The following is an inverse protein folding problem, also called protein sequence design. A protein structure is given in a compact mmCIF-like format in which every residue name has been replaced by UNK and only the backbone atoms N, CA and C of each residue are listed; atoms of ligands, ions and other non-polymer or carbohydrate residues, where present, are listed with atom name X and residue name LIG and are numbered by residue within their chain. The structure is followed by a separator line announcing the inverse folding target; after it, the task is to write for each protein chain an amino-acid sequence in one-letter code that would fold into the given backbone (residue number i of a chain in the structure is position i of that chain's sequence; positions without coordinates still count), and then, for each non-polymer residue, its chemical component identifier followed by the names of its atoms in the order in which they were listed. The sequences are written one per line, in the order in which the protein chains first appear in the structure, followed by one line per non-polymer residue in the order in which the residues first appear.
data_IF_428001817446
#
_entry.id   IF_428001817446
#
_cell.length_a   1.000
_cell.length_b   1.000
_cell.length_c   1.000
_cell.angle_alpha   90.00
_cell.angle_beta   90.00
_cell.angle_gamma   90.00
#
_symmetry.space_group_name_H-M   'P 1'
#
loop_
_entity.id
_entity.type
_entity.pdbx_description
1 polymer ?
#
# COMPACT_ATOMS: atom_id res chain seq x y z
N UNK A 1 -80.57 45.80 -51.53
CA UNK A 1 -80.01 46.58 -50.13
C UNK A 1 -79.75 46.12 -49.21
N UNK A 2 -78.44 46.26 -48.47
CA UNK A 2 -78.05 45.89 -46.96
C UNK A 2 -78.65 44.96 -46.21
N UNK A 3 -77.47 43.87 -46.02
CA UNK A 3 -77.10 43.62 -44.40
C UNK A 3 -78.39 43.14 -43.85
N UNK A 4 -78.25 41.75 -42.98
CA UNK A 4 -77.74 41.89 -41.70
C UNK A 4 -77.06 40.56 -41.38
N UNK A 5 -75.86 40.84 -40.23
CA UNK A 5 -75.44 39.85 -39.78
C UNK A 5 -76.28 38.90 -38.74
N UNK A 6 -75.59 37.66 -38.32
CA UNK A 6 -76.04 37.17 -37.02
C UNK A 6 -74.73 36.18 -36.83
N UNK A 7 -73.81 36.32 -35.55
CA UNK A 7 -72.61 35.64 -35.09
C UNK A 7 -73.23 34.47 -34.71
N UNK A 8 -72.87 33.50 -34.81
CA UNK A 8 -73.25 32.27 -33.73
C UNK A 8 -71.70 32.03 -33.36
N UNK A 9 -71.19 31.92 -31.95
CA UNK A 9 -70.08 31.74 -31.75
C UNK A 9 -69.95 30.44 -30.99
N UNK A 10 -68.90 29.40 -31.47
CA UNK A 10 -68.76 28.17 -31.00
C UNK A 10 -67.71 27.54 -30.38
N UNK A 11 -67.85 27.81 -29.37
CA UNK A 11 -66.35 26.98 -27.99
C UNK A 11 -66.21 26.12 -27.99
N UNK A 12 -64.64 25.74 -28.77
CA UNK A 12 -63.97 24.31 -28.81
C UNK A 12 -63.12 24.34 -27.61
N UNK A 13 -63.25 23.70 -26.76
CA UNK A 13 -62.49 23.65 -25.79
C UNK A 13 -61.19 22.24 -26.52
N UNK A 14 -59.64 23.14 -26.51
CA UNK A 14 -58.79 21.98 -26.94
C UNK A 14 -58.08 22.20 -25.59
N UNK A 15 -58.33 20.68 -24.77
CA UNK A 15 -57.67 20.13 -23.67
C UNK A 15 -55.97 19.50 -24.28
N UNK A 16 -55.16 21.08 -23.88
CA UNK A 16 -53.91 20.86 -23.94
C UNK A 16 -53.34 19.64 -22.89
N UNK A 17 -52.87 18.54 -23.80
CA UNK A 17 -52.08 17.87 -22.39
C UNK A 17 -50.37 18.42 -22.09
N UNK A 18 -50.25 18.64 -21.11
CA UNK A 18 -48.90 19.20 -20.61
C UNK A 18 -48.55 17.95 -20.47
N UNK A 19 -47.56 17.35 -21.56
CA UNK A 19 -46.45 16.61 -21.05
C UNK A 19 -45.19 17.52 -20.59
N UNK A 20 -45.01 17.15 -19.02
CA UNK A 20 -43.98 17.68 -18.70
C UNK A 20 -43.27 16.78 -18.95
N UNK A 21 -42.05 16.66 -19.73
CA UNK A 21 -40.95 16.28 -19.73
C UNK A 21 -40.11 16.36 -18.16
N UNK A 22 -40.13 15.23 -17.29
CA UNK A 22 -39.02 15.55 -16.24
C UNK A 22 -38.02 15.09 -16.85
N UNK A 23 -36.87 16.24 -17.38
CA UNK A 23 -35.74 16.02 -17.15
C UNK A 23 -34.84 15.22 -15.94
N UNK A 24 -34.55 13.60 -16.44
CA UNK A 24 -34.11 13.03 -15.66
C UNK A 24 -32.19 13.56 -15.04
N UNK A 25 -32.32 14.24 -14.12
CA UNK A 25 -31.11 14.83 -13.49
C UNK A 25 -30.50 13.04 -13.60
N UNK A 26 -29.62 13.35 -14.16
CA UNK A 26 -28.50 12.12 -14.32
C UNK A 26 -27.57 12.44 -13.16
N UNK A 27 -28.05 11.86 -11.83
CA UNK A 27 -26.76 12.36 -10.60
C UNK A 27 -25.85 11.38 -11.41
N UNK A 28 -24.81 12.02 -11.85
CA UNK A 28 -23.57 11.39 -12.26
C UNK A 28 -22.62 10.67 -10.74
N UNK A 29 -22.69 9.45 -11.02
CA UNK A 29 -22.08 8.83 -9.97
C UNK A 29 -21.11 9.53 -9.20
N UNK A 30 -20.93 9.40 -8.24
CA UNK A 30 -19.49 9.87 -7.55
C UNK A 30 -18.47 8.98 -8.25
N UNK A 31 -17.41 9.90 -8.61
CA UNK A 31 -15.90 9.24 -8.94
C UNK A 31 -15.60 8.64 -8.05
N UNK A 32 -15.61 6.92 -8.70
CA UNK A 32 -15.03 6.00 -7.87
C UNK A 32 -13.41 6.55 -7.60
N UNK A 33 -12.68 6.71 -6.66
CA UNK A 33 -11.38 6.75 -6.10
C UNK A 33 -11.28 5.61 -5.19
N UNK A 34 -8.96 5.56 -5.41
CA UNK A 34 -8.85 4.40 -4.97
C UNK A 34 -7.32 4.79 -4.95
N UNK A 35 -6.75 3.63 -4.05
CA UNK A 35 -5.00 3.52 -3.71
C UNK A 35 -4.57 3.31 -5.29
N UNK A 36 -3.68 4.18 -5.86
CA UNK A 36 -3.22 3.77 -7.08
C UNK A 36 -1.78 3.12 -7.08
N UNK A 37 -1.67 3.05 -5.47
CA UNK A 37 -0.17 2.21 -5.31
C UNK A 37 -0.69 0.79 -5.02
N UNK A 38 -1.71 0.10 -5.19
CA UNK A 38 -1.76 -1.28 -5.16
C UNK A 38 -0.98 -1.94 -5.86
N UNK A 39 -0.44 -3.27 -5.31
CA UNK A 39 0.24 -3.78 -5.82
C UNK A 39 1.88 -3.13 -6.73
N UNK A 40 2.24 -1.96 -6.21
CA UNK A 40 3.09 -1.36 -6.80
C UNK A 40 4.51 -1.68 -5.68
N UNK A 41 5.84 -1.71 -6.00
CA UNK A 41 6.71 -1.77 -5.43
C UNK A 41 7.62 -0.48 -4.92
N UNK A 42 7.92 0.11 -4.24
CA UNK A 42 8.90 0.86 -4.24
C UNK A 42 10.55 0.72 -4.97
N UNK A 43 11.02 1.87 -5.35
CA UNK A 43 12.76 1.94 -4.53
C UNK A 43 12.97 2.64 -3.77
N UNK A 44 14.27 3.08 -3.65
CA UNK A 44 14.94 3.56 -2.41
C UNK A 44 16.24 3.94 -2.45
N UNK A 45 16.72 4.74 -1.90
CA UNK A 45 18.33 5.31 -2.28
C UNK A 45 18.55 4.73 -0.69
N UNK A 46 17.65 4.14 0.18
CA UNK A 46 18.85 3.21 1.55
C UNK A 46 18.87 1.95 0.50
N UNK A 47 20.00 1.47 1.36
CA UNK A 47 20.83 0.26 0.88
C UNK A 47 20.36 -0.85 2.24
N UNK A 48 18.80 -0.51 2.88
CA UNK A 48 18.22 -1.74 3.62
C UNK A 48 16.39 -1.30 3.03
N UNK A 49 16.06 -2.40 2.72
CA UNK A 49 14.22 -2.65 2.47
C UNK A 49 13.94 -3.72 2.71
N UNK A 50 13.27 -3.71 3.86
CA UNK A 50 12.67 -4.61 4.67
C UNK A 50 11.32 -4.60 4.40
N UNK A 51 10.29 -5.52 3.52
CA UNK A 51 8.89 -5.60 3.66
C UNK A 51 8.15 -4.23 2.75
N UNK A 52 6.95 -4.99 2.15
CA UNK A 52 6.07 -4.00 1.19
C UNK A 52 4.89 -3.48 2.10
N UNK A 53 4.49 -3.06 3.29
CA UNK A 53 3.57 -2.37 3.74
C UNK A 53 1.84 -3.69 4.08
N UNK A 54 1.72 -3.56 4.87
CA UNK A 54 -0.18 -3.84 5.48
C UNK A 54 -0.68 -2.76 6.16
N UNK A 55 -1.88 -2.66 6.36
CA UNK A 55 -2.62 -1.73 6.82
C UNK A 55 -3.35 -1.98 8.35
N UNK A 56 -3.09 -3.53 8.37
CA UNK A 56 -3.92 -4.31 9.44
C UNK A 56 -2.46 -3.83 10.66
N UNK A 57 -2.20 -3.09 11.32
CA UNK A 57 -0.94 -3.22 12.34
C UNK A 57 -1.13 -3.78 13.90
N UNK A 58 -0.58 -5.06 14.06
CA UNK A 58 -0.30 -5.53 14.90
C UNK A 58 0.70 -5.14 15.78
N UNK A 59 0.63 -4.46 17.19
CA UNK A 59 2.18 -4.33 18.12
C UNK A 59 2.98 -5.08 17.88
N UNK A 60 3.85 -6.55 17.68
CA UNK A 60 4.62 -7.01 17.28
C UNK A 60 4.62 -7.41 16.12
N UNK A 61 3.74 -6.82 14.83
CA UNK A 61 4.13 -7.15 13.04
C UNK A 61 5.19 -6.73 12.80
N UNK A 62 5.96 -7.67 11.97
CA UNK A 62 7.51 -7.44 11.22
C UNK A 62 6.69 -6.93 9.81
N UNK A 63 5.50 -6.92 9.52
CA UNK A 63 4.80 -6.54 8.20
C UNK A 63 5.12 -5.16 7.77
N UNK A 64 6.03 -4.60 8.05
CA UNK A 64 6.02 -3.02 7.71
C UNK A 64 7.02 -2.97 6.39
N UNK A 65 6.84 -2.05 5.46
CA UNK A 65 7.84 -0.99 4.79
C UNK A 65 9.17 -0.53 5.65
N UNK A 66 10.47 -1.15 5.99
CA UNK A 66 10.97 -0.05 6.86
C UNK A 66 12.57 0.33 5.54
N UNK A 67 12.68 1.08 5.76
CA UNK A 67 14.29 1.58 5.53
C UNK A 67 15.09 2.33 6.38
N UNK A 68 16.23 2.57 6.30
CA UNK A 68 17.04 2.56 7.20
C UNK A 68 18.02 4.00 6.81
N UNK A 69 18.02 5.08 7.66
CA UNK A 69 18.48 6.34 7.58
C UNK A 69 20.02 6.39 7.76
N UNK A 70 20.31 5.57 7.85
CA UNK A 70 21.75 5.77 8.97
C UNK A 70 22.05 4.68 9.84
N UNK A 71 23.55 4.57 10.40
CA UNK A 71 24.21 3.84 11.36
C UNK A 71 23.88 4.75 13.14
N UNK A 72 23.21 3.63 13.70
CA UNK A 72 22.69 4.04 15.06
C UNK A 72 24.25 3.41 16.12
N UNK A 73 24.57 4.79 16.64
CA UNK A 73 26.21 4.82 17.33
C UNK A 73 25.79 4.50 18.85
N UNK A 74 24.31 4.15 19.94
CA UNK A 74 23.89 4.50 20.91
C UNK A 74 24.34 5.49 22.00
N UNK A 75 24.51 6.31 21.00
CA UNK A 75 24.26 7.51 21.91
C UNK A 75 23.27 7.72 22.77
N UNK A 76 23.16 8.21 24.05
CA UNK A 76 22.11 8.74 24.48
C UNK A 76 21.36 9.70 24.06
N UNK A 77 21.93 10.84 23.85
CA UNK A 77 21.76 12.38 23.08
C UNK A 77 20.53 12.45 21.61
N UNK A 78 21.45 11.41 20.82
CA UNK A 78 20.89 11.77 19.66
C UNK A 78 21.18 10.47 18.47
N UNK A 79 21.60 9.39 19.21
CA UNK A 79 22.06 8.51 18.73
C UNK A 79 22.38 8.01 16.92
N UNK A 80 23.11 8.79 16.81
CA UNK A 80 23.95 9.51 15.23
C UNK A 80 23.36 10.21 14.46
N UNK A 81 21.85 10.72 15.08
CA UNK A 81 20.61 11.03 13.81
C UNK A 81 21.72 12.03 13.29
N UNK A 82 22.39 12.96 13.31
CA UNK A 82 23.09 13.85 12.91
C UNK A 82 23.71 13.61 11.36
N UNK A 83 24.10 12.78 11.59
CA UNK A 83 25.02 11.93 10.52
C UNK A 83 23.99 10.97 9.57
N UNK A 84 22.55 10.75 9.54
CA UNK A 84 21.96 9.94 9.09
C UNK A 84 21.20 11.08 7.41
N UNK A 85 21.08 10.17 6.83
CA UNK A 85 20.38 10.86 4.83
C UNK A 85 19.21 10.81 5.52
N UNK A 86 18.83 12.02 4.50
CA UNK A 86 16.88 11.66 4.35
C UNK A 86 16.94 10.31 3.23
N UNK A 87 16.30 9.29 3.65
CA UNK A 87 15.76 8.27 2.94
C UNK A 87 14.41 8.65 2.38
N UNK A 88 14.19 7.82 0.96
CA UNK A 88 12.94 7.92 0.66
C UNK A 88 12.14 6.44 0.05
N UNK A 89 11.11 6.21 0.11
CA UNK A 89 10.42 5.64 -1.22
C UNK A 89 9.80 6.22 -2.07
N UNK A 90 10.01 5.52 -3.29
CA UNK A 90 9.39 6.09 -4.58
C UNK A 90 8.66 5.36 -5.51
N UNK A 91 8.14 5.52 -6.03
CA UNK A 91 6.83 4.75 -6.71
C UNK A 91 6.49 5.43 -7.89
N UNK A 92 6.64 4.66 -9.06
CA UNK A 92 6.30 4.78 -10.65
C UNK A 92 4.42 4.21 -10.68
N UNK A 93 4.04 5.06 -10.84
CA UNK A 93 2.77 4.68 -11.38
C UNK A 93 2.47 3.84 -12.55
N UNK A 94 3.15 4.53 -13.41
CA UNK A 94 3.48 3.50 -14.76
C UNK A 94 3.10 4.30 -15.85
N UNK A 95 2.24 5.05 -15.21
CA UNK A 95 1.47 6.77 -16.54
C UNK A 95 1.12 7.35 -15.64
N UNK A 96 0.62 8.81 -15.62
CA UNK A 96 0.50 9.74 -14.92
C UNK A 96 -0.39 9.64 -14.96
N UNK A 97 -0.88 10.02 -13.29
CA UNK A 97 -1.79 10.04 -12.33
C UNK A 97 -2.01 11.20 -11.68
N UNK A 98 -3.45 11.59 -11.37
CA UNK A 98 -4.31 12.75 -10.64
C UNK A 98 -4.37 12.48 -9.14
N UNK A 99 -3.24 12.69 -8.59
CA UNK A 99 -3.17 12.57 -6.97
C UNK A 99 -4.21 14.12 -6.48
N UNK A 100 -4.86 13.25 -5.40
CA UNK A 100 -6.03 13.89 -4.37
C UNK A 100 -5.26 14.05 -3.30
N UNK A 101 -4.93 13.18 -2.46
CA UNK A 101 -4.73 12.84 -1.44
C UNK A 101 -3.29 11.68 -1.35
N UNK A 102 -2.75 12.08 0.10
CA UNK A 102 -1.93 10.74 0.54
C UNK A 102 -1.86 10.51 1.91
N UNK A 103 -2.22 9.52 2.17
CA UNK A 103 -2.37 8.75 3.43
C UNK A 103 -1.10 7.99 3.59
N UNK A 104 -0.01 8.45 4.70
CA UNK A 104 0.70 7.49 5.22
C UNK A 104 0.39 7.20 6.80
N UNK A 105 0.44 5.77 6.38
CA UNK A 105 0.58 4.93 7.91
C UNK A 105 1.49 4.65 8.68
N UNK A 106 2.48 5.45 9.25
CA UNK A 106 3.45 5.13 10.13
C UNK A 106 2.92 3.94 10.91
N UNK A 107 4.51 3.52 11.26
CA UNK A 107 4.62 2.17 12.34
C UNK A 107 4.75 3.70 14.28
N UNK A 108 4.53 2.53 14.75
CA UNK A 108 4.29 2.68 16.24
C UNK A 108 4.26 2.08 17.51
N UNK A 109 4.11 2.50 18.14
CA UNK A 109 4.73 1.70 20.05
C UNK A 109 3.27 1.86 20.64
N UNK A 110 2.78 1.21 21.53
CA UNK A 110 1.45 1.28 21.69
C UNK A 110 1.71 2.42 23.11
N UNK A 111 2.71 2.30 24.03
CA UNK A 111 3.24 2.87 24.98
C UNK A 111 4.33 4.02 24.80
N UNK A 112 4.72 4.32 23.77
CA UNK A 112 5.41 5.65 23.32
C UNK A 112 4.46 6.23 21.99
N UNK A 113 4.89 7.92 21.84
CA UNK A 113 4.60 8.99 21.08
C UNK A 113 5.75 8.90 20.10
N UNK A 114 5.57 9.26 18.84
CA UNK A 114 6.70 9.54 17.61
C UNK A 114 6.51 10.85 17.05
N UNK A 115 8.12 11.32 17.28
CA UNK A 115 8.35 12.55 16.38
C UNK A 115 8.92 11.96 15.25
N UNK A 116 8.20 11.87 14.13
CA UNK A 116 8.74 11.33 12.78
C UNK A 116 9.25 12.72 12.20
N UNK A 117 10.80 12.43 11.27
CA UNK A 117 11.64 13.14 11.24
C UNK A 117 11.88 13.94 9.62
N UNK A 118 11.63 14.89 9.43
CA UNK A 118 11.88 15.60 8.15
C UNK A 118 10.96 15.17 6.84
N UNK A 119 9.67 14.61 7.17
CA UNK A 119 9.19 14.06 6.77
C UNK A 119 8.90 15.05 4.84
N UNK A 120 8.81 14.66 4.03
CA UNK A 120 8.80 15.32 2.86
C UNK A 120 8.00 14.36 1.84
N UNK A 121 6.97 15.33 1.04
CA UNK A 121 6.02 14.06 0.08
C UNK A 121 6.51 15.23 -1.21
N UNK A 122 7.04 14.85 -2.53
CA UNK A 122 7.03 15.41 -3.82
C UNK A 122 6.42 14.14 -4.52
N UNK A 123 5.70 14.92 -5.72
CA UNK A 123 5.49 14.00 -7.04
C UNK A 123 6.41 14.63 -8.10
N UNK A 124 6.11 13.87 -9.19
CA UNK A 124 7.56 14.21 -10.62
C UNK A 124 6.66 13.54 -11.97
N UNK A 125 6.88 14.50 -12.84
CA UNK A 125 6.39 13.42 -14.08
C UNK A 125 7.76 12.91 -14.50
N UNK A 126 8.75 13.08 -14.09
CA UNK A 126 10.01 12.56 -14.49
C UNK A 126 10.86 11.61 -13.09
N UNK A 127 11.39 10.51 -13.44
CA UNK A 127 12.50 9.70 -12.82
C UNK A 127 13.23 10.71 -12.19
N UNK A 128 13.87 11.26 -12.52
CA UNK A 128 14.73 11.83 -11.87
C UNK A 128 14.76 12.83 -10.98
N UNK A 129 13.47 13.53 -10.92
CA UNK A 129 12.61 14.61 -9.82
C UNK A 129 13.40 16.32 -10.30
N UNK A 130 13.95 16.25 -11.81
CA UNK A 130 13.96 17.63 -12.28
C UNK A 130 12.76 18.10 -12.12
N UNK A 131 11.76 17.67 -12.01
CA UNK A 131 10.50 18.67 -12.42
C UNK A 131 9.17 18.42 -11.11
N UNK A 132 9.37 18.82 -9.71
CA UNK A 132 8.60 18.43 -8.83
C UNK A 132 8.04 19.78 -8.29
N UNK A 133 6.51 18.66 -7.55
CA UNK A 133 5.41 18.83 -7.00
C UNK A 133 5.74 18.74 -5.79
N UNK A 134 6.23 19.87 -4.79
CA UNK A 134 6.02 19.44 -3.49
C UNK A 134 4.94 19.64 -2.79
N UNK A 135 4.20 18.40 -2.41
CA UNK A 135 2.76 17.80 -1.85
C UNK A 135 3.13 17.97 -0.50
N UNK A 136 4.01 18.03 0.10
CA UNK A 136 4.32 18.26 1.45
C UNK A 136 5.37 18.61 2.26
N UNK A 137 5.71 20.04 2.46
CA UNK A 137 6.86 20.35 2.69
C UNK A 137 7.92 19.90 3.79
N UNK A 138 9.32 19.98 4.00
CA UNK A 138 10.07 18.93 4.89
C UNK A 138 9.67 19.59 6.16
N UNK A 139 9.54 18.75 7.04
CA UNK A 139 8.98 18.97 8.23
C UNK A 139 8.72 17.60 9.49
N UNK A 140 8.82 18.00 10.49
CA UNK A 140 8.83 16.72 11.56
C UNK A 140 7.32 16.66 11.72
N UNK A 141 6.53 15.30 12.47
CA UNK A 141 5.30 15.26 12.04
C UNK A 141 5.15 14.47 13.39
N UNK A 142 4.32 15.16 14.90
CA UNK A 142 4.23 15.17 16.01
C UNK A 142 3.20 14.16 16.09
N UNK A 143 3.01 12.62 16.85
CA UNK A 143 2.29 11.87 17.04
C UNK A 143 1.64 12.63 18.36
N UNK A 144 0.44 12.32 18.41
CA UNK A 144 -0.18 13.07 19.83
C UNK A 144 -1.05 11.48 20.05
N UNK A 145 -1.79 11.31 22.02
CA UNK A 145 -2.33 10.77 21.64
C UNK A 145 -4.07 10.69 21.34
N UNK A 146 -3.85 11.38 20.52
CA UNK A 146 -5.45 11.39 19.72
C UNK A 146 -5.61 10.72 18.52
N UNK A 147 -3.70 11.08 17.74
CA UNK A 147 -3.33 11.01 16.32
C UNK A 147 -2.72 9.85 16.29
N UNK A 148 -2.27 8.96 17.27
CA UNK A 148 -1.38 7.93 17.97
C UNK A 148 -1.77 6.29 16.64
N UNK A 149 -1.16 6.62 15.82
CA UNK A 149 -1.62 5.02 14.68
C UNK A 149 -2.42 5.68 13.23
N UNK A 150 -2.90 7.03 13.85
CA UNK A 150 -3.65 6.98 12.62
C UNK A 150 -2.88 7.50 11.17
N UNK A 151 -3.64 7.37 10.49
CA UNK A 151 -2.97 8.08 8.97
C UNK A 151 -2.71 9.62 9.37
N UNK A 152 -1.32 10.26 8.32
CA UNK A 152 -1.47 11.26 7.96
C UNK A 152 -1.64 11.49 6.85
N UNK A 153 -2.89 12.31 6.62
CA UNK A 153 -3.39 12.50 5.37
C UNK A 153 -2.96 14.15 5.36
N UNK A 154 -2.58 14.02 3.83
CA UNK A 154 -2.31 15.10 2.94
C UNK A 154 -2.90 15.69 2.19
N UNK A 155 -4.22 16.29 2.08
CA UNK A 155 -5.10 16.21 1.14
C UNK A 155 -4.78 17.72 0.20
N UNK A 156 -4.42 17.85 -1.07
CA UNK A 156 -4.22 19.07 -1.83
C UNK A 156 -5.58 19.15 -2.20
N UNK A 157 -5.77 20.62 -2.10
CA UNK A 157 -6.39 21.36 -2.66
C UNK A 157 -6.74 21.58 -4.36
N UNK A 158 -5.55 21.45 -4.79
CA UNK A 158 -5.59 21.01 -6.46
C UNK A 158 -5.00 19.52 -6.57
N UNK A 159 -5.59 18.98 -7.11
CA UNK A 159 -4.92 17.71 -7.90
C UNK A 159 -3.55 17.78 -8.78
N UNK A 160 -2.70 17.18 -8.52
CA UNK A 160 -1.66 17.04 -9.11
C UNK A 160 -1.29 16.02 -10.38
N UNK A 161 -1.00 16.24 -11.24
CA UNK A 161 -0.63 15.47 -12.30
C UNK A 161 0.30 14.93 -12.60
N UNK A 162 1.14 13.39 -11.90
CA UNK A 162 2.39 13.06 -12.05
C UNK A 162 2.45 11.23 -12.11
N UNK A 163 3.69 11.45 -12.75
CA UNK A 163 3.58 9.76 -12.73
C UNK A 163 4.51 9.42 -11.55
N UNK A 164 5.34 9.95 -10.78
CA UNK A 164 6.09 9.36 -9.91
C UNK A 164 5.93 10.05 -8.19
N UNK A 165 5.44 9.38 -7.26
CA UNK A 165 5.38 10.19 -6.07
C UNK A 165 7.05 9.71 -5.19
N UNK A 166 7.38 10.40 -4.32
CA UNK A 166 8.30 9.98 -3.36
C UNK A 166 8.03 10.83 -2.13
N UNK A 167 8.44 9.81 -1.06
CA UNK A 167 8.13 9.55 0.65
C UNK A 167 9.47 9.94 1.08
N UNK A 168 9.46 11.01 1.74
CA UNK A 168 11.48 11.12 2.16
C UNK A 168 11.05 11.33 3.88
N UNK A 169 11.49 10.74 5.03
CA UNK A 169 12.37 11.16 5.98
C UNK A 169 13.35 10.56 6.30
N UNK A 170 14.12 11.02 7.75
CA UNK A 170 14.77 10.97 8.45
C UNK A 170 14.66 10.43 10.16
N UNK A 171 14.40 8.65 10.03
CA UNK A 171 13.80 8.03 11.05
C UNK A 171 12.93 9.05 11.91
N UNK A 172 13.07 8.76 13.43
CA UNK A 172 12.07 9.06 14.21
C UNK A 172 13.05 9.45 15.39
N UNK A 173 11.98 10.11 16.17
CA UNK A 173 12.18 10.12 17.65
C UNK A 173 11.08 9.46 18.77
N UNK A 174 10.95 8.59 19.80
CA UNK A 174 10.34 7.77 20.43
C UNK A 174 10.99 8.78 21.70
N UNK A 175 9.10 8.73 22.53
CA UNK A 175 9.29 9.64 23.93
C UNK A 175 8.62 8.10 24.36
N UNK A 176 9.08 7.43 25.52
CA UNK A 176 8.17 6.97 26.39
C UNK A 176 6.89 7.82 27.41
N UNK A 177 5.60 7.14 27.39
CA UNK A 177 4.27 7.97 27.94
C UNK A 177 4.56 7.49 29.21
N UNK A 178 5.59 6.51 29.79
CA UNK A 178 5.48 5.78 31.29
C UNK A 178 6.91 5.90 31.70
N UNK A 179 7.73 7.08 30.97
CA UNK A 179 9.04 7.21 31.75
C UNK A 179 9.33 8.24 31.21
N UNK A 180 10.80 9.16 31.41
CA UNK A 180 11.39 10.03 30.78
C UNK A 180 12.51 9.81 29.62
N UNK A 181 12.21 7.97 29.21
CA UNK A 181 12.81 7.82 28.27
C UNK A 181 12.98 8.39 27.07
N UNK A 182 13.66 8.98 26.17
CA UNK A 182 13.30 9.50 24.71
C UNK A 182 14.97 9.15 23.84
N UNK A 183 14.49 8.77 23.13
CA UNK A 183 15.64 7.90 21.94
C UNK A 183 15.26 8.18 20.12
N UNK A 184 16.29 8.51 19.52
CA UNK A 184 16.28 8.24 18.06
C UNK A 184 16.95 6.93 17.57
N UNK A 185 15.41 6.78 16.78
CA UNK A 185 15.63 5.55 15.85
C UNK A 185 15.68 5.68 14.40
N UNK A 186 16.98 5.07 14.12
CA UNK A 186 16.98 4.96 12.15
C UNK A 186 15.96 4.60 11.44
N UNK A 187 15.37 3.74 11.68
CA UNK A 187 14.37 2.86 10.90
C UNK A 187 12.74 4.12 10.86
N UNK A 188 12.79 4.11 9.27
CA UNK A 188 12.03 4.70 8.37
C UNK A 188 10.72 3.61 8.75
N UNK A 189 9.94 3.10 9.77
CA UNK A 189 8.85 2.26 9.12
C UNK A 189 7.34 3.34 8.87
N UNK A 190 6.72 2.52 7.83
CA UNK A 190 5.62 2.94 7.20
C UNK A 190 5.43 1.34 7.16
N UNK A 191 3.64 1.31 7.74
CA UNK A 191 2.61 -0.31 7.40
C UNK A 191 2.09 0.34 6.29
N UNK A 192 2.05 1.30 6.02
CA UNK A 192 1.08 1.74 4.41
C UNK A 192 1.32 2.93 4.07
N UNK A 193 0.96 3.11 2.48
CA UNK A 193 1.18 4.48 1.99
C UNK A 193 0.08 3.97 0.96
N UNK A 194 -1.36 5.10 0.82
CA UNK A 194 -2.18 5.33 0.05
C UNK A 194 -2.01 6.50 -0.88
N UNK A 195 -1.72 6.61 -2.13
CA UNK A 195 -2.14 7.42 -2.98
C UNK A 195 -3.45 7.15 -3.55
N UNK A 196 -3.95 8.38 -3.38
CA UNK A 196 -5.96 8.60 -3.72
C UNK A 196 -5.61 9.40 -4.90
N UNK A 197 -6.18 8.95 -6.14
CA UNK A 197 -6.63 9.05 -7.42
C UNK A 197 -8.18 8.65 -7.55
N UNK A 198 -8.41 9.26 -8.54
CA UNK A 198 -10.34 9.64 -9.25
C UNK A 198 -10.01 8.38 -10.30
N UNK A 199 -9.94 7.32 -10.30
CA UNK A 199 -10.39 6.29 -11.39
C UNK A 199 -10.58 6.41 -12.60
N UNK A 200 -10.07 6.32 -13.87
CA UNK A 200 -10.98 6.33 -14.99
C UNK A 200 -12.05 5.29 -14.92
N UNK A 201 -13.04 5.48 -15.99
CA UNK A 201 -14.46 4.56 -16.03
C UNK A 201 -14.02 2.97 -16.13
N UNK A 202 -14.59 2.45 -15.59
CA UNK A 202 -14.10 1.36 -15.80
C UNK A 202 -12.61 0.28 -15.35
N UNK A 203 -11.83 1.68 -14.85
CA UNK A 203 -10.57 1.08 -14.09
C UNK A 203 -10.69 0.08 -13.14
N UNK A 204 -10.19 -1.11 -12.78
CA UNK A 204 -10.33 -1.74 -11.61
C UNK A 204 -8.79 -2.06 -11.49
N UNK A 205 -8.46 -1.57 -9.98
CA UNK A 205 -7.07 -1.74 -9.57
C UNK A 205 -6.62 -2.74 -8.91
N UNK A 206 -5.71 -3.69 -9.19
CA UNK A 206 -5.26 -4.81 -8.71
C UNK A 206 -5.63 -5.20 -7.33
N UNK A 207 -6.45 -6.38 -6.80
CA UNK A 207 -6.72 -6.93 -5.58
C UNK A 207 -5.45 -6.68 -5.01
N UNK A 208 -5.54 -6.43 -3.29
CA UNK A 208 -4.25 -6.39 -2.50
C UNK A 208 -3.67 -7.42 -2.76
N UNK A 209 -2.21 -7.43 -3.13
CA UNK A 209 -1.81 -8.56 -3.51
C UNK A 209 -2.52 -10.45 -3.30
N UNK A 210 -2.72 -10.86 -4.13
CA UNK A 210 -2.89 -12.34 -4.12
C UNK A 210 -1.96 -12.80 -3.55
N UNK A 211 -1.63 -14.01 -2.78
CA UNK A 211 -1.47 -15.06 -2.61
C UNK A 211 -0.95 -15.92 -3.39
N UNK A 212 0.29 -16.24 -4.16
CA UNK A 212 0.41 -17.33 -4.61
C UNK A 212 1.27 -18.48 -3.91
N UNK A 213 1.28 -19.76 -4.73
CA UNK A 213 2.30 -21.18 -4.27
C UNK A 213 3.41 -20.32 -4.59
N UNK A 214 4.19 -19.44 -4.59
CA UNK A 214 5.64 -19.61 -5.43
C UNK A 214 6.56 -20.88 -5.46
N UNK A 215 5.83 -21.62 -5.07
CA UNK A 215 6.78 -23.27 -4.63
C UNK A 215 6.41 -23.59 -5.75
N UNK A 216 5.35 -23.71 -6.55
CA UNK A 216 4.69 -24.40 -7.85
C UNK A 216 5.49 -24.56 -8.57
N UNK A 217 5.75 -25.82 -9.09
CA UNK A 217 6.74 -26.30 -10.24
C UNK A 217 8.34 -26.22 -9.94
N UNK A 218 8.86 -25.93 -8.94
CA UNK A 218 10.35 -25.85 -8.13
C UNK A 218 10.40 -27.03 -7.42
N UNK A 219 12.01 -27.41 -7.78
CA UNK A 219 12.72 -28.31 -7.27
C UNK A 219 13.10 -28.29 -6.40
N UNK A 220 13.62 -28.34 -4.80
CA UNK A 220 13.48 -27.88 -3.69
C UNK A 220 15.37 -28.44 -3.86
N UNK A 221 16.50 -28.13 -3.40
CA UNK A 221 17.71 -28.61 -2.89
C UNK A 221 17.25 -29.41 -1.77
N UNK A 222 18.35 -30.22 -1.67
CA UNK A 222 17.82 -31.54 -0.37
C UNK A 222 19.23 -31.45 0.23
N UNK A 223 19.15 -31.89 1.46
CA UNK A 223 20.27 -32.28 2.20
C UNK A 223 20.43 -33.79 2.51
N UNK A 224 21.00 -34.51 2.79
CA UNK A 224 20.79 -35.76 2.74
C UNK A 224 20.89 -36.94 1.53
N UNK A 225 20.34 -38.20 1.40
CA UNK A 225 19.66 -38.82 0.59
C UNK A 225 18.41 -38.27 -0.50
N UNK A 226 18.17 -38.62 -1.89
CA UNK A 226 17.90 -38.03 -2.88
C UNK A 226 16.08 -38.74 -2.64
N UNK A 227 15.19 -37.99 -2.30
CA UNK A 227 13.62 -37.87 -2.20
C UNK A 227 13.25 -38.84 -3.45
N UNK A 228 12.45 -40.10 -3.49
CA UNK A 228 11.97 -40.82 -4.21
C UNK A 228 11.10 -40.19 -5.29
N UNK A 229 10.42 -39.32 -5.02
CA UNK A 229 9.54 -38.37 -5.91
C UNK A 229 9.20 -36.66 -5.25
N UNK A 230 10.88 -36.19 -5.38
CA UNK A 230 10.89 -34.50 -4.89
C UNK A 230 9.99 -33.98 -5.70
N UNK A 231 9.77 -34.35 -6.80
CA UNK A 231 8.76 -33.36 -7.91
C UNK A 231 7.09 -33.05 -7.22
N UNK A 232 6.79 -33.91 -6.36
CA UNK A 232 5.73 -33.70 -5.83
C UNK A 232 5.32 -33.11 -4.77
N UNK A 233 6.66 -32.74 -4.14
CA UNK A 233 6.48 -31.45 -2.94
C UNK A 233 6.07 -30.03 -3.44
N UNK A 234 5.92 -30.02 -4.34
CA UNK A 234 5.51 -28.38 -4.94
C UNK A 234 4.61 -28.59 -6.40
N UNK A 235 4.14 -29.88 -6.77
CA UNK A 235 3.54 -30.59 -8.30
C UNK A 235 1.93 -29.02 -7.99
N UNK A 236 1.59 -29.05 -6.62
CA UNK A 236 0.10 -28.23 -6.75
C UNK A 236 -1.15 -29.17 -6.06
N UNK A 237 -0.45 -30.35 -6.38
CA UNK A 237 -1.64 -31.25 -5.87
C UNK A 237 -1.30 -31.69 -3.78
N UNK A 238 -2.56 -31.74 -3.54
CA UNK A 238 -2.57 -32.24 -2.12
C UNK A 238 -2.91 -33.78 -1.92
N UNK A 239 -2.79 -35.05 -2.56
CA UNK A 239 -3.09 -35.71 -2.53
C UNK A 239 -2.36 -37.20 -2.25
N UNK A 240 -2.09 -38.22 -2.47
CA UNK A 240 -1.33 -39.81 -1.73
C UNK A 240 0.38 -39.71 -2.54
N UNK A 241 0.06 -39.11 -3.88
CA UNK A 241 2.05 -38.91 -4.45
C UNK A 241 2.80 -37.95 -3.89
N UNK A 242 3.04 -38.95 -2.76
CA UNK A 242 4.13 -38.14 -1.79
C UNK A 242 5.56 -38.34 -1.96
N UNK A 243 6.65 -37.57 -1.84
CA UNK A 243 7.90 -37.53 -1.50
C UNK A 243 8.28 -38.31 -0.38
N UNK A 244 9.44 -39.49 -0.38
CA UNK A 244 9.46 -39.82 0.72
C UNK A 244 11.56 -39.36 1.02
N UNK A 245 11.53 -38.52 1.89
CA UNK A 245 12.95 -38.64 2.46
C UNK A 245 13.60 -39.21 2.93
N UNK A 246 14.40 -40.36 2.00
CA UNK A 246 15.51 -41.68 2.80
C UNK A 246 16.53 -41.52 3.85
N UNK A 247 16.52 -40.01 4.35
CA UNK A 247 17.52 -39.80 5.20
C UNK A 247 17.40 -40.06 6.26
N UNK A 248 18.42 -40.40 7.15
CA UNK A 248 18.55 -40.76 8.70
C UNK A 248 19.22 -39.85 9.51
N UNK A 249 18.15 -38.93 10.50
CA UNK A 249 19.23 -38.09 11.00
C UNK A 249 18.11 -36.49 10.64
N UNK A 250 19.02 -35.11 10.76
CA UNK A 250 18.53 -34.13 10.29
C UNK A 250 18.48 -33.84 9.00
N UNK A 251 17.28 -33.34 8.71
CA UNK A 251 17.03 -33.17 7.06
C UNK A 251 16.41 -31.55 6.83
N UNK A 252 16.35 -31.23 5.75
CA UNK A 252 16.47 -30.09 5.10
C UNK A 252 15.87 -29.68 3.80
N UNK A 253 15.18 -29.50 3.11
CA UNK A 253 14.78 -28.78 2.19
C UNK A 253 15.21 -27.32 1.86
N UNK A 254 15.34 -26.63 0.97
CA UNK A 254 15.96 -25.50 0.45
C UNK A 254 15.17 -24.84 -1.05
N UNK A 255 14.12 -23.86 -1.00
CA UNK A 255 13.87 -23.00 -2.10
C UNK A 255 14.59 -22.16 -2.38
N UNK A 256 14.96 -22.51 -3.50
CA UNK A 256 15.54 -20.46 -4.12
C UNK A 256 14.89 -19.70 -5.06
N UNK A 257 14.70 -18.88 -4.51
CA UNK A 257 13.48 -17.73 -5.29
C UNK A 257 14.65 -16.67 -6.27
N UNK A 258 14.44 -16.34 -7.47
CA UNK A 258 15.27 -15.46 -7.96
C UNK A 258 15.24 -13.92 -7.52
N UNK A 259 14.02 -13.88 -7.21
CA UNK A 259 13.43 -12.68 -6.37
C UNK A 259 13.21 -12.64 -5.21
N UNK A 260 13.42 -11.57 -4.00
CA UNK A 260 13.18 -11.65 -2.72
C UNK A 260 11.54 -11.57 -2.84
N UNK A 261 10.25 -12.60 -1.99
CA UNK A 261 9.40 -12.38 -1.85
C UNK A 261 9.10 -12.35 -0.27
N UNK A 262 7.70 -11.61 0.16
CA UNK A 262 7.05 -12.02 1.61
C UNK A 262 6.25 -13.62 1.75
N UNK A 263 7.07 -13.81 2.24
CA UNK A 263 6.22 -15.66 2.52
C UNK A 263 5.24 -15.15 3.64
N UNK A 264 3.42 -15.35 3.36
CA UNK A 264 2.40 -15.67 4.06
C UNK A 264 2.01 -16.34 4.91
N UNK A 265 2.30 -17.55 4.07
CA UNK A 265 2.40 -18.82 4.61
C UNK A 265 3.18 -19.74 4.23
N UNK A 266 2.99 -20.58 5.30
CA UNK A 266 4.02 -22.53 4.40
C UNK A 266 2.65 -23.29 4.87
N UNK A 267 2.15 -23.60 3.84
CA UNK A 267 1.67 -25.02 3.96
C UNK A 267 2.08 -26.08 3.86
N UNK A 268 1.95 -27.26 4.41
CA UNK A 268 2.57 -28.51 3.89
C UNK A 268 1.35 -29.90 4.80
N UNK A 269 1.12 -30.98 4.10
CA UNK A 269 0.52 -31.68 4.11
C UNK A 269 1.50 -33.49 4.41
N UNK A 270 1.85 -33.56 5.71
CA UNK A 270 3.04 -34.81 6.01
C UNK A 270 2.06 -36.26 5.92
N UNK A 271 1.73 -36.87 5.76
CA UNK A 271 1.20 -38.12 6.33
C UNK A 271 2.03 -38.42 7.41
N UNK A 272 1.19 -38.42 9.03
CA UNK A 272 1.84 -38.87 10.07
C UNK A 272 1.75 -40.80 9.84
N UNK A 273 3.14 -41.30 9.13
CA UNK A 273 3.13 -42.66 9.45
C UNK A 273 4.16 -43.05 10.56
N UNK A 274 3.64 -43.72 11.84
CA UNK A 274 4.28 -44.15 12.93
C UNK A 274 4.45 -45.93 12.52
N UNK A 275 5.88 -45.60 12.22
CA UNK A 275 6.18 -47.20 12.15
C UNK A 275 6.10 -47.66 13.72
N UNK A 276 5.17 -48.72 13.73
CA UNK A 276 5.37 -49.98 14.59
C UNK A 276 6.95 -50.80 14.17
#
# INVERSE_FOLDING_TARGET
MRQLFRRITTISATCALAVSAAAAVAVAAEPTTGNILTGKLPTTNSTHLIGDGDTGFGPTDSNITKIIAGEENGSAENNGYASWDDVYLQYDFGEPREIHSINLYRNGYANALNTFKRIKVEASSNEDYSDTNVLFGTADVEETAATKLAAQTINLTTPVTARYVRIWQKGHCIQNMNSSWKGYGNGVGLREIEVIDKLKDGETLPDAQETRNIALGKLPYVYGLDPTNIAAISDGKQDDNYAVHNSTGERWLQFEYKNRYRIHEVSSRAPIRWSA
#
